data_IF_088029397647
#
_entry.id   IF_088029397647
#
_cell.length_a   1.000
_cell.length_b   1.000
_cell.length_c   1.000
_cell.angle_alpha   90.00
_cell.angle_beta   90.00
_cell.angle_gamma   90.00
#
_symmetry.space_group_name_H-M   'P 1'
#
loop_
_entity.id
_entity.type
_entity.pdbx_description
1 polymer ?
#
# COMPACT_ATOMS: atom_id res chain seq x y z
N UNK A 1 -38.84 15.90 33.58
CA UNK A 1 -38.33 17.51 33.68
C UNK A 1 -36.21 17.83 33.42
N UNK A 2 -36.52 16.84 33.67
CA UNK A 2 -34.95 16.50 33.50
C UNK A 2 -34.43 16.17 32.19
N UNK A 3 -34.75 15.71 31.02
CA UNK A 3 -34.72 15.42 30.20
C UNK A 3 -34.33 16.81 28.78
N UNK A 4 -35.24 17.64 29.17
CA UNK A 4 -35.29 18.52 27.88
C UNK A 4 -33.70 19.96 28.77
N UNK A 5 -33.64 19.64 29.83
CA UNK A 5 -32.00 20.32 30.59
C UNK A 5 -30.64 19.79 29.71
N UNK A 6 -30.40 18.51 29.60
CA UNK A 6 -29.70 17.32 28.95
C UNK A 6 -29.06 18.49 27.80
N UNK A 7 -30.86 18.33 26.94
CA UNK A 7 -30.72 18.41 25.55
C UNK A 7 -30.40 19.94 24.83
N UNK A 8 -31.01 20.91 26.28
CA UNK A 8 -30.27 22.45 25.95
C UNK A 8 -28.68 22.63 26.59
N UNK A 9 -28.40 21.52 27.18
CA UNK A 9 -26.87 21.81 27.56
C UNK A 9 -25.77 21.50 26.46
N UNK A 10 -26.44 20.35 25.40
CA UNK A 10 -26.12 19.40 24.76
C UNK A 10 -25.96 20.82 23.69
N UNK A 11 -26.74 21.21 23.23
CA UNK A 11 -26.88 22.38 22.05
C UNK A 11 -26.23 23.20 22.50
N UNK A 12 -25.57 23.85 23.85
CA UNK A 12 -25.29 25.15 23.93
C UNK A 12 -23.50 24.67 24.06
N UNK A 13 -23.49 23.81 24.56
CA UNK A 13 -21.59 22.90 24.50
C UNK A 13 -21.30 23.07 22.73
N UNK A 14 -22.40 22.43 21.72
CA UNK A 14 -22.19 22.23 20.65
C UNK A 14 -22.12 23.69 19.52
N UNK A 15 -22.82 24.51 20.31
CA UNK A 15 -22.94 25.55 19.86
C UNK A 15 -21.66 27.17 20.07
N UNK A 16 -20.92 26.73 21.17
CA UNK A 16 -20.15 27.59 22.13
C UNK A 16 -18.45 26.55 20.55
N UNK A 17 -18.18 25.45 21.39
CA UNK A 17 -16.95 24.38 20.27
C UNK A 17 -17.62 25.13 18.88
N UNK A 18 -18.79 25.28 18.35
CA UNK A 18 -18.53 25.72 16.85
C UNK A 18 -18.01 26.88 16.71
N UNK A 19 -18.10 28.08 17.68
CA UNK A 19 -18.18 29.36 18.20
C UNK A 19 -16.30 29.49 18.09
N UNK A 20 -15.83 28.71 19.30
CA UNK A 20 -14.59 28.74 19.02
C UNK A 20 -13.62 28.55 18.42
N UNK A 21 -14.18 27.17 17.44
CA UNK A 21 -13.82 26.73 16.33
C UNK A 21 -13.79 28.21 15.04
N UNK A 22 -14.35 28.62 14.78
CA UNK A 22 -14.46 29.94 14.26
C UNK A 22 -13.61 31.03 14.08
N UNK A 23 -13.85 31.27 15.88
CA UNK A 23 -12.71 32.11 16.25
C UNK A 23 -11.32 31.94 16.13
N UNK A 24 -10.73 30.40 16.00
CA UNK A 24 -10.02 29.65 15.91
C UNK A 24 -9.41 29.64 14.69
N UNK A 25 -10.75 29.84 13.59
CA UNK A 25 -10.21 29.42 11.84
C UNK A 25 -9.91 31.25 11.43
N UNK A 26 -10.93 32.01 12.19
CA UNK A 26 -10.70 33.60 11.50
C UNK A 26 -9.53 34.25 12.58
N UNK A 27 -9.32 33.50 13.25
CA UNK A 27 -7.37 33.92 14.01
C UNK A 27 -6.43 33.46 12.96
N UNK A 28 -6.43 32.54 12.66
CA UNK A 28 -6.08 31.63 11.58
C UNK A 28 -5.75 32.21 9.68
N UNK A 29 -7.04 33.00 10.10
CA UNK A 29 -7.30 33.80 8.79
C UNK A 29 -7.11 35.49 8.11
N UNK A 30 -6.18 35.91 9.45
CA UNK A 30 -5.60 37.44 9.10
C UNK A 30 -4.37 37.39 9.02
N UNK A 31 -4.34 37.33 7.85
CA UNK A 31 -2.60 37.69 7.54
C UNK A 31 -2.57 39.17 7.90
N UNK A 32 -1.13 38.80 8.29
CA UNK A 32 -0.64 40.04 8.73
C UNK A 32 -0.55 41.07 7.84
N UNK A 33 -1.42 42.09 7.78
CA UNK A 33 -1.38 43.41 6.75
C UNK A 33 0.03 44.19 7.98
N UNK A 34 0.91 44.74 6.44
CA UNK A 34 1.77 45.78 6.45
C UNK A 34 3.00 45.37 7.60
N UNK A 35 3.61 44.94 7.12
CA UNK A 35 5.54 45.61 7.41
C UNK A 35 6.11 44.83 8.30
N UNK A 36 6.48 43.65 8.09
CA UNK A 36 8.46 43.03 8.65
C UNK A 36 8.25 42.10 7.89
N UNK A 37 8.98 41.57 6.93
CA UNK A 37 10.07 40.45 6.63
C UNK A 37 11.02 40.28 7.01
N UNK A 38 9.96 39.74 8.20
CA UNK A 38 11.00 38.81 8.99
C UNK A 38 12.04 37.14 8.44
N UNK A 39 13.15 37.79 8.35
CA UNK A 39 13.73 36.57 7.47
C UNK A 39 14.08 35.75 8.22
N UNK A 40 13.02 34.31 7.68
CA UNK A 40 13.06 33.14 8.38
C UNK A 40 14.38 32.33 8.01
N UNK A 41 15.15 32.40 8.50
CA UNK A 41 16.53 31.63 8.60
C UNK A 41 16.15 29.69 8.06
N UNK A 42 17.34 29.46 7.03
CA UNK A 42 17.16 28.51 6.33
C UNK A 42 16.40 26.76 7.49
N UNK A 43 17.08 27.17 8.46
CA UNK A 43 16.75 26.37 9.67
C UNK A 43 15.18 26.22 9.87
N UNK A 44 14.58 27.02 10.04
CA UNK A 44 13.11 27.26 10.50
C UNK A 44 12.35 26.76 9.39
N UNK A 45 12.53 26.74 8.24
CA UNK A 45 11.91 26.37 6.78
C UNK A 45 12.33 24.78 6.82
N UNK A 46 13.71 24.13 7.19
CA UNK A 46 13.74 22.84 6.97
C UNK A 46 13.03 22.02 8.46
N UNK A 47 12.66 22.84 9.65
CA UNK A 47 12.45 22.03 10.89
C UNK A 47 10.99 22.03 10.44
N UNK A 48 10.00 23.42 9.67
CA UNK A 48 8.70 23.41 9.73
C UNK A 48 8.17 22.22 8.41
N UNK A 49 9.42 22.04 7.12
CA UNK A 49 9.05 21.26 6.40
C UNK A 49 9.08 19.44 6.79
N UNK A 50 10.06 19.67 7.78
CA UNK A 50 10.20 17.96 8.64
C UNK A 50 8.78 17.76 9.06
N UNK A 51 8.59 19.12 9.95
CA UNK A 51 7.37 18.70 10.97
C UNK A 51 6.03 18.26 9.69
N UNK A 52 5.87 19.05 8.75
CA UNK A 52 4.62 18.96 7.79
C UNK A 52 4.59 17.94 7.24
N UNK A 53 5.99 17.44 6.49
CA UNK A 53 6.67 16.35 5.86
C UNK A 53 6.65 14.95 6.48
N UNK A 54 7.28 14.49 7.19
CA UNK A 54 7.59 13.89 8.51
C UNK A 54 6.70 13.25 10.32
N UNK A 55 5.81 14.32 10.16
CA UNK A 55 4.82 14.00 11.52
C UNK A 55 3.19 13.81 10.93
N UNK A 56 2.76 14.48 10.14
CA UNK A 56 1.65 14.59 9.31
C UNK A 56 0.60 13.03 8.91
N UNK A 57 0.19 12.28 9.89
CA UNK A 57 -0.03 10.94 10.28
C UNK A 57 -0.97 10.70 9.53
N UNK A 58 -2.22 9.82 9.15
CA UNK A 58 -2.68 8.76 8.66
C UNK A 58 -3.92 9.07 9.84
N UNK A 59 -5.57 8.97 8.94
CA UNK A 59 -6.44 9.50 10.04
C UNK A 59 -7.07 8.11 10.47
N UNK A 60 -7.15 8.21 11.49
CA UNK A 60 -8.00 6.82 12.91
C UNK A 60 -9.73 7.27 12.65
N UNK A 61 -10.27 6.23 13.05
CA UNK A 61 -11.65 5.64 12.20
C UNK A 61 -12.70 6.43 13.05
N UNK A 62 -12.13 6.85 14.71
CA UNK A 62 -13.25 7.71 15.01
C UNK A 62 -12.34 8.53 16.80
N UNK A 63 -12.50 9.55 16.90
CA UNK A 63 -12.58 9.95 18.75
C UNK A 63 -13.76 9.19 19.10
N UNK A 64 -13.38 8.39 20.39
CA UNK A 64 -14.01 7.79 21.09
C UNK A 64 -14.88 8.70 22.71
N UNK A 65 -15.89 8.80 22.53
CA UNK A 65 -16.50 9.36 23.73
C UNK A 65 -15.64 8.70 24.92
N UNK A 66 -15.82 10.05 25.94
CA UNK A 66 -15.16 9.41 27.32
C UNK A 66 -16.68 8.77 28.39
N UNK A 67 -16.39 7.66 28.64
CA UNK A 67 -17.19 7.41 30.13
C UNK A 67 -16.26 6.54 30.90
N UNK A 68 -16.28 7.01 31.96
CA UNK A 68 -15.79 6.93 33.60
C UNK A 68 -15.24 5.35 33.85
N UNK A 69 -14.18 5.51 34.19
CA UNK A 69 -13.17 4.85 35.75
C UNK A 69 -13.03 3.73 35.78
N UNK A 70 -12.10 2.78 36.11
CA UNK A 70 -11.83 2.49 36.67
C UNK A 70 -10.90 0.72 36.34
N UNK A 71 -11.40 0.70 34.53
CA UNK A 71 -10.79 -0.40 33.49
C UNK A 71 -9.50 0.52 32.66
N UNK A 72 -9.51 1.31 33.49
CA UNK A 72 -8.36 2.78 32.20
C UNK A 72 -6.94 2.69 32.38
N UNK A 73 -6.39 2.17 33.63
CA UNK A 73 -5.26 1.64 33.38
C UNK A 73 -4.59 0.58 32.23
N UNK A 74 -5.27 -0.65 32.13
CA UNK A 74 -4.93 -1.67 31.25
C UNK A 74 -5.26 -0.68 29.24
N UNK A 75 -6.55 -0.27 29.74
CA UNK A 75 -6.92 0.35 28.23
C UNK A 75 -6.13 1.73 28.19
N UNK A 76 -5.30 2.27 29.22
CA UNK A 76 -4.99 3.58 28.63
C UNK A 76 -3.39 2.82 28.45
N UNK A 77 -3.10 1.93 28.55
CA UNK A 77 -1.76 1.67 28.21
C UNK A 77 -1.54 0.68 27.05
N UNK A 78 -2.66 -0.01 26.96
CA UNK A 78 -2.72 -0.68 25.65
C UNK A 78 -3.19 0.02 24.51
N UNK A 79 -4.38 1.17 24.62
CA UNK A 79 -4.32 2.38 23.55
C UNK A 79 -3.14 2.99 23.24
N UNK A 80 -2.27 3.22 24.42
CA UNK A 80 -0.61 3.84 24.29
C UNK A 80 -0.02 3.03 23.38
N UNK A 81 0.54 1.64 23.97
CA UNK A 81 1.25 0.65 22.67
C UNK A 81 0.65 -0.15 21.89
N UNK A 82 -0.92 0.60 21.46
CA UNK A 82 -1.43 -0.34 20.53
C UNK A 82 -0.95 -0.72 18.92
N UNK A 83 -0.20 0.74 18.80
CA UNK A 83 1.01 0.57 17.62
C UNK A 83 1.68 -0.51 17.39
N UNK A 84 2.71 -0.56 18.52
CA UNK A 84 3.51 -1.54 18.55
C UNK A 84 3.18 -2.74 19.03
N UNK A 85 1.84 -2.76 19.36
CA UNK A 85 1.42 -4.56 19.35
C UNK A 85 1.13 -4.93 18.39
N UNK A 86 0.30 -4.12 17.57
CA UNK A 86 -0.08 -4.10 16.01
C UNK A 86 1.22 -4.70 15.47
N UNK A 87 2.14 -4.52 15.15
CA UNK A 87 2.92 -4.54 14.36
C UNK A 87 4.10 -5.51 15.13
N UNK A 88 4.16 -5.73 16.55
CA UNK A 88 4.95 -7.09 16.93
C UNK A 88 4.26 -8.62 17.22
N UNK A 89 2.75 -8.56 17.45
CA UNK A 89 1.87 -9.79 16.78
C UNK A 89 2.29 -10.47 15.76
N UNK A 90 1.78 -9.78 14.61
CA UNK A 90 1.82 -10.76 13.44
C UNK A 90 3.63 -10.73 12.69
N UNK A 91 4.16 -10.14 13.24
CA UNK A 91 5.95 -10.26 12.90
C UNK A 91 6.49 -11.48 13.92
N UNK A 92 6.16 -11.39 15.28
CA UNK A 92 6.12 -12.28 15.88
C UNK A 92 5.83 -13.55 15.69
N UNK A 93 4.79 -14.05 15.13
CA UNK A 93 3.93 -15.41 15.08
C UNK A 93 4.89 -15.66 13.86
N UNK A 94 4.78 -15.12 12.50
CA UNK A 94 5.60 -15.92 11.30
C UNK A 94 6.97 -16.01 11.78
N UNK A 95 7.82 -15.18 12.55
CA UNK A 95 8.76 -15.37 12.63
C UNK A 95 9.45 -16.32 13.70
N UNK A 96 8.74 -16.94 14.85
CA UNK A 96 8.29 -18.07 15.50
C UNK A 96 7.90 -19.29 14.54
N UNK A 97 6.89 -19.01 13.56
CA UNK A 97 6.90 -20.05 12.49
C UNK A 97 7.92 -20.58 11.77
N UNK A 98 8.90 -19.36 10.94
CA UNK A 98 9.81 -19.20 10.36
C UNK A 98 11.37 -20.17 11.06
N UNK A 99 11.67 -19.75 12.11
CA UNK A 99 12.65 -20.04 13.06
C UNK A 99 12.28 -21.67 13.33
N UNK A 100 11.41 -21.96 13.92
CA UNK A 100 11.20 -23.16 13.97
C UNK A 100 11.47 -24.39 12.71
N UNK A 101 10.95 -23.76 11.38
CA UNK A 101 11.05 -24.92 9.74
C UNK A 101 12.78 -24.28 9.66
N UNK A 102 13.43 -23.50 10.15
CA UNK A 102 14.63 -22.94 10.12
C UNK A 102 15.84 -24.16 10.48
N UNK A 103 15.42 -24.31 11.58
CA UNK A 103 15.85 -25.09 12.60
C UNK A 103 15.65 -26.88 12.22
N UNK A 104 14.38 -26.78 11.66
CA UNK A 104 14.16 -28.30 11.39
C UNK A 104 14.67 -28.58 9.71
N UNK A 105 14.52 -27.28 8.99
CA UNK A 105 15.51 -27.71 7.63
C UNK A 105 16.04 -27.23 6.95
N UNK A 106 17.22 -26.56 7.63
CA UNK A 106 18.81 -26.51 7.78
C UNK A 106 18.11 -24.78 6.77
N UNK A 107 17.81 -24.48 6.88
CA UNK A 107 17.59 -22.94 5.82
C UNK A 107 18.94 -21.88 5.26
N UNK A 108 19.72 -21.85 6.80
CA UNK A 108 20.82 -21.00 6.55
C UNK A 108 21.65 -21.89 5.68
N UNK A 109 21.70 -22.94 4.91
CA UNK A 109 22.02 -23.21 3.64
C UNK A 109 21.97 -22.61 2.77
N UNK A 110 20.85 -22.14 2.34
CA UNK A 110 20.31 -21.54 1.19
C UNK A 110 21.16 -19.54 1.06
N UNK A 111 21.32 -19.45 2.11
CA UNK A 111 22.06 -17.84 2.59
C UNK A 111 23.01 -17.37 1.55
N UNK A 112 23.98 -18.74 1.38
CA UNK A 112 25.62 -18.30 0.84
C UNK A 112 24.53 -18.10 -0.95
N UNK A 113 24.05 -18.44 -1.20
CA UNK A 113 24.17 -18.25 -2.75
C UNK A 113 22.47 -17.72 -3.23
N UNK A 114 21.92 -17.55 -2.18
CA UNK A 114 20.48 -16.62 -2.38
C UNK A 114 20.64 -15.16 -1.51
N UNK A 115 21.53 -14.67 -1.13
CA UNK A 115 21.35 -13.76 -0.33
C UNK A 115 20.78 -12.57 -0.71
N UNK A 116 20.60 -11.93 -2.12
CA UNK A 116 20.48 -10.82 -3.15
C UNK A 116 19.09 -10.45 -2.77
N UNK A 117 18.05 -11.59 -2.69
CA UNK A 117 16.66 -10.89 -2.30
C UNK A 117 16.12 -10.98 -1.18
N UNK A 118 16.33 -11.26 -0.32
CA UNK A 118 16.20 -11.08 1.18
C UNK A 118 17.08 -9.91 1.56
N UNK A 119 17.94 -9.08 0.92
CA UNK A 119 18.55 -8.03 0.85
C UNK A 119 17.86 -6.98 0.15
N UNK A 120 17.12 -7.41 -0.84
CA UNK A 120 16.48 -6.62 -1.91
C UNK A 120 14.97 -6.20 -1.25
N UNK A 121 14.72 -7.26 -0.75
CA UNK A 121 13.34 -7.15 0.35
C UNK A 121 13.36 -6.30 1.37
N UNK A 122 14.00 -5.98 2.15
CA UNK A 122 14.66 -4.65 2.77
C UNK A 122 13.51 -3.79 2.13
N UNK A 123 14.21 -2.91 1.23
CA UNK A 123 13.53 -1.81 0.32
C UNK A 123 12.29 -1.70 -0.49
N UNK A 124 11.89 -3.27 -0.57
CA UNK A 124 10.37 -3.98 -1.46
C UNK A 124 9.79 -3.78 -0.17
N UNK A 125 9.66 -4.50 0.85
CA UNK A 125 9.05 -4.70 1.46
C UNK A 125 8.90 -3.31 2.58
N UNK A 126 9.70 -2.54 2.91
CA UNK A 126 9.59 -0.82 2.94
C UNK A 126 8.91 -0.40 2.68
N UNK A 127 8.84 -0.33 1.72
CA UNK A 127 8.14 0.51 0.34
C UNK A 127 6.88 -0.12 0.38
N UNK A 128 6.39 -1.57 0.01
CA UNK A 128 5.68 -1.97 -0.02
C UNK A 128 4.43 -1.78 1.22
N UNK A 129 5.08 -1.76 2.51
CA UNK A 129 4.02 -1.30 3.35
C UNK A 129 3.85 0.31 3.37
N UNK A 130 4.50 0.88 3.03
CA UNK A 130 4.52 2.48 2.89
C UNK A 130 3.89 3.40 1.92
N UNK A 131 3.69 2.64 1.27
CA UNK A 131 2.84 2.58 -0.36
C UNK A 131 1.36 1.94 -1.12
N UNK A 132 1.12 2.07 -1.85
CA UNK A 132 -0.09 1.93 -2.16
C UNK A 132 0.68 0.61 -3.40
N UNK A 133 1.39 0.23 -2.99
CA UNK A 133 2.40 -0.81 -4.48
C UNK A 133 2.70 -2.24 -3.13
N UNK A 134 2.49 -2.81 -3.80
CA UNK A 134 3.51 -4.40 -3.52
C UNK A 134 4.44 -4.47 -3.69
N UNK A 135 5.37 -5.44 -2.63
CA UNK A 135 6.78 -6.30 -2.90
C UNK A 135 7.28 -6.25 -4.10
N UNK A 136 6.31 -7.05 -4.53
CA UNK A 136 6.11 -7.54 -6.34
C UNK A 136 6.58 -6.31 -6.53
N UNK A 137 5.95 -5.26 -6.83
CA UNK A 137 6.66 -3.88 -7.39
C UNK A 137 8.10 -3.52 -7.24
N UNK A 138 8.57 -3.94 -6.31
CA UNK A 138 10.55 -3.97 -6.35
C UNK A 138 10.76 -5.45 -6.60
N UNK A 139 10.10 -6.13 -6.40
CA UNK A 139 10.63 -7.65 -6.68
C UNK A 139 10.77 -8.31 -8.14
N UNK A 140 9.62 -7.96 -8.86
CA UNK A 140 9.28 -8.10 -10.44
C UNK A 140 10.57 -7.67 -10.63
N UNK A 141 10.98 -6.26 -11.08
CA UNK A 141 11.95 -5.35 -11.96
C UNK A 141 13.79 -6.37 -11.78
N UNK A 142 13.88 -6.62 -10.33
CA UNK A 142 14.84 -6.92 -9.70
C UNK A 142 15.29 -7.95 -9.96
N UNK A 143 14.34 -9.11 -10.02
CA UNK A 143 14.45 -10.58 -10.44
C UNK A 143 14.48 -10.64 -11.76
N UNK A 144 13.94 -9.75 -12.45
CA UNK A 144 13.66 -10.06 -13.90
C UNK A 144 14.74 -9.33 -15.07
N UNK A 145 14.97 -8.02 -14.54
CA UNK A 145 16.14 -7.28 -15.58
C UNK A 145 17.58 -7.22 -14.74
N UNK A 146 17.64 -7.13 -13.42
CA UNK A 146 19.03 -7.18 -12.80
C UNK A 146 19.71 -8.88 -12.51
N UNK A 147 18.54 -9.31 -12.10
CA UNK A 147 19.66 -11.16 -11.88
C UNK A 147 18.86 -11.71 -12.93
N UNK A 148 18.10 -11.25 -14.23
CA UNK A 148 17.56 -11.86 -15.29
C UNK A 148 16.86 -13.57 -15.36
N UNK A 149 16.26 -13.27 -13.88
CA UNK A 149 15.62 -14.58 -13.67
C UNK A 149 14.26 -14.41 -14.03
N UNK A 150 13.62 -16.13 -14.89
CA UNK A 150 12.31 -15.90 -15.59
C UNK A 150 10.94 -15.08 -14.95
N UNK A 151 10.01 -14.56 -15.54
CA UNK A 151 9.02 -13.41 -15.00
C UNK A 151 8.04 -14.78 -14.73
N UNK A 152 7.96 -15.76 -14.63
CA UNK A 152 7.19 -16.90 -14.31
C UNK A 152 7.29 -17.18 -12.44
N UNK A 153 8.75 -16.85 -12.27
CA UNK A 153 9.51 -17.65 -11.15
C UNK A 153 9.75 -16.38 -10.43
N UNK A 154 9.75 -14.94 -10.82
CA UNK A 154 9.46 -13.38 -10.01
C UNK A 154 7.97 -13.44 -9.78
N UNK A 155 6.88 -13.79 -10.77
CA UNK A 155 5.85 -13.31 -10.19
C UNK A 155 5.29 -14.26 -9.21
N UNK A 156 5.60 -15.68 -9.25
CA UNK A 156 5.31 -16.77 -8.06
C UNK A 156 5.97 -16.65 -6.72
N UNK A 157 7.60 -15.91 -6.93
CA UNK A 157 7.95 -15.66 -5.91
C UNK A 157 6.88 -14.14 -5.33
N UNK A 158 6.77 -13.13 -6.03
CA UNK A 158 6.13 -11.82 -5.80
C UNK A 158 4.75 -12.35 -5.06
N UNK A 159 3.77 -13.43 -5.48
CA UNK A 159 2.82 -13.84 -4.95
C UNK A 159 2.81 -14.15 -3.51
N UNK A 160 4.22 -15.30 -3.47
CA UNK A 160 4.12 -15.74 -2.09
C UNK A 160 5.16 -14.91 -0.74
N UNK A 161 5.55 -14.23 -1.59
CA UNK A 161 6.32 -13.15 -0.14
C UNK A 161 5.33 -11.95 0.31
N UNK A 162 4.35 -11.54 -0.86
CA UNK A 162 3.60 -11.04 -0.40
C UNK A 162 1.95 -11.65 0.61
N UNK A 163 1.84 -12.80 0.55
CA UNK A 163 1.12 -13.63 1.03
C UNK A 163 1.63 -13.47 2.66
N UNK A 164 2.30 -13.41 2.90
CA UNK A 164 3.08 -13.36 4.18
C UNK A 164 3.59 -12.32 4.78
N UNK A 165 3.82 -11.03 3.92
CA UNK A 165 4.10 -9.48 4.09
C UNK A 165 2.95 -8.65 4.27
N UNK A 166 2.17 -8.68 3.40
CA UNK A 166 1.04 -8.03 2.81
C UNK A 166 -0.17 -8.32 4.02
N UNK A 167 -0.40 -9.50 4.22
CA UNK A 167 -1.12 -10.11 5.51
C UNK A 167 -0.76 -9.15 6.90
N UNK A 168 0.77 -9.61 7.14
CA UNK A 168 1.17 -8.88 8.41
C UNK A 168 1.35 -7.38 8.45
N UNK A 169 1.15 -6.85 7.22
CA UNK A 169 0.54 -5.20 7.08
C UNK A 169 -0.69 -5.17 7.04
N UNK A 170 -1.43 -5.81 6.63
CA UNK A 170 -3.04 -5.51 6.76
C UNK A 170 -3.42 -6.08 7.69
N UNK A 171 -2.82 -7.33 8.89
CA UNK A 171 -3.11 -7.21 10.66
C UNK A 171 -2.83 -6.00 11.24
N UNK A 172 -1.91 -5.28 10.99
CA UNK A 172 -1.32 -3.89 11.97
C UNK A 172 -2.43 -3.37 11.40
N UNK A 173 -3.00 -3.01 9.84
CA UNK A 173 -3.15 -1.78 9.45
C UNK A 173 -5.38 -2.20 10.05
N UNK A 174 -5.68 -3.33 10.46
CA UNK A 174 -7.09 -3.69 10.38
C UNK A 174 -6.53 -3.66 12.63
N UNK A 175 -5.99 -3.82 13.16
CA UNK A 175 -5.61 -3.86 14.35
C UNK A 175 -5.68 -2.29 14.88
N UNK A 176 -5.10 -1.53 14.00
CA UNK A 176 -5.24 -0.04 14.57
C UNK A 176 -6.24 0.67 13.87
N UNK A 177 -7.41 -0.24 13.34
CA UNK A 177 -8.20 0.81 13.21
C UNK A 177 -8.20 2.03 12.46
N UNK A 178 -7.22 1.55 11.25
CA UNK A 178 -7.18 2.73 10.24
C UNK A 178 -8.23 2.74 9.28
N UNK A 179 -9.19 3.92 8.95
CA UNK A 179 -9.99 3.93 8.10
C UNK A 179 -9.81 3.10 7.31
N UNK A 180 -11.01 2.08 6.12
CA UNK A 180 -10.87 1.24 5.40
C UNK A 180 -12.00 1.62 3.91
N UNK A 181 -12.42 1.31 3.41
CA UNK A 181 -13.34 1.59 2.05
C UNK A 181 -13.39 0.16 1.83
N UNK A 182 -14.78 -0.53 2.70
CA UNK A 182 -15.22 -2.06 2.73
C UNK A 182 -15.58 -2.26 1.54
N UNK A 183 -16.20 -1.19 1.21
CA UNK A 183 -16.84 -1.90 -0.09
C UNK A 183 -15.97 -2.37 -1.20
N UNK A 184 -14.73 -1.15 -1.29
CA UNK A 184 -13.81 -1.92 -2.17
C UNK A 184 -13.38 -3.01 -2.44
N UNK A 185 -13.09 -3.06 -0.83
CA UNK A 185 -12.25 -3.99 -0.22
C UNK A 185 -13.28 -5.51 -0.68
N UNK A 186 -14.33 -5.41 -0.98
CA UNK A 186 -15.56 -6.80 -0.75
C UNK A 186 -15.36 -6.91 -2.57
N UNK A 187 -15.74 -5.71 -3.31
CA UNK A 187 -15.79 -5.88 -4.55
C UNK A 187 -14.50 -6.00 -5.42
N UNK A 188 -13.77 -5.19 -5.27
CA UNK A 188 -12.54 -5.24 -5.31
C UNK A 188 -12.01 -7.38 -5.18
N UNK A 189 -12.14 -7.95 -4.35
CA UNK A 189 -11.53 -9.01 -4.26
C UNK A 189 -12.22 -9.83 -4.83
N UNK A 190 -13.45 -9.63 -4.92
CA UNK A 190 -14.80 -10.80 -6.07
C UNK A 190 -13.92 -10.45 -7.64
N UNK A 191 -13.57 -9.44 -7.98
CA UNK A 191 -13.02 -9.23 -9.46
C UNK A 191 -11.61 -9.63 -9.35
N UNK A 192 -10.77 -9.59 -8.31
CA UNK A 192 -9.48 -10.02 -8.42
C UNK A 192 -9.42 -11.24 -8.21
N UNK A 193 -10.13 -12.13 -7.45
CA UNK A 193 -9.97 -13.23 -7.31
C UNK A 193 -10.27 -14.36 -9.32
N UNK A 194 -11.28 -13.47 -9.65
CA UNK A 194 -11.73 -13.68 -10.74
C UNK A 194 -10.78 -13.57 -11.70
N UNK A 195 -10.13 -12.46 -11.87
CA UNK A 195 -9.15 -11.94 -12.97
C UNK A 195 -7.84 -12.60 -12.38
N UNK A 196 -7.27 -12.71 -11.22
CA UNK A 196 -5.99 -13.54 -10.69
C UNK A 196 -6.14 -15.28 -11.70
N UNK A 197 -7.32 -15.55 -11.86
CA UNK A 197 -7.33 -17.23 -11.21
C UNK A 197 -7.48 -17.13 -13.24
N UNK A 198 -8.65 -16.50 -13.77
CA UNK A 198 -8.14 -16.55 -15.19
C UNK A 198 -6.67 -15.94 -15.83
N UNK A 199 -6.19 -15.17 -15.21
CA UNK A 199 -5.02 -14.76 -15.76
C UNK A 199 -3.76 -15.65 -15.67
N UNK A 200 -4.25 -15.99 -14.87
CA UNK A 200 -3.07 -17.61 -14.58
C UNK A 200 -3.18 -19.00 -15.55
N UNK A 201 -4.30 -19.65 -15.44
CA UNK A 201 -5.01 -20.21 -16.79
C UNK A 201 -5.26 -19.99 -17.60
N UNK A 202 -5.50 -18.79 -18.42
CA UNK A 202 -5.79 -18.33 -19.73
C UNK A 202 -4.33 -17.35 -20.77
N UNK A 203 -4.10 -16.07 -19.54
CA UNK A 203 -3.51 -15.35 -20.18
C UNK A 203 -2.03 -15.06 -20.06
N UNK A 204 -1.70 -15.90 -18.84
CA UNK A 204 -0.31 -15.99 -18.81
C UNK A 204 0.69 -16.89 -19.52
N UNK A 205 -0.40 -17.90 -20.63
CA UNK A 205 0.45 -18.57 -21.42
C UNK A 205 0.50 -18.07 -22.83
N UNK A 206 -0.48 -16.83 -22.98
CA UNK A 206 -0.32 -16.07 -24.40
C UNK A 206 0.99 -15.12 -24.57
N UNK A 207 1.40 -14.88 -23.24
CA UNK A 207 2.21 -13.93 -23.07
C UNK A 207 3.49 -14.39 -23.13
N UNK A 208 4.76 -13.77 -23.66
CA UNK A 208 6.05 -13.99 -23.41
C UNK A 208 6.75 -13.50 -22.46
N UNK A 209 7.78 -13.92 -22.19
CA UNK A 209 8.42 -12.94 -20.99
C UNK A 209 8.60 -11.88 -20.88
N UNK A 210 9.25 -11.36 -22.44
CA UNK A 210 9.52 -10.18 -22.98
C UNK A 210 8.02 -8.97 -22.69
N UNK A 211 7.31 -9.47 -23.28
CA UNK A 211 5.99 -8.82 -23.10
C UNK A 211 5.51 -8.92 -21.40
N UNK A 212 5.54 -9.91 -20.92
CA UNK A 212 5.53 -9.50 -19.07
C UNK A 212 6.15 -8.64 -18.75
N UNK A 213 7.20 -8.85 -18.75
CA UNK A 213 8.26 -7.23 -18.95
C UNK A 213 7.82 -5.46 -18.58
N UNK A 214 7.37 -6.19 -20.53
CA UNK A 214 7.13 -4.62 -20.99
C UNK A 214 5.98 -4.28 -20.17
N UNK A 215 4.93 -5.01 -20.25
CA UNK A 215 3.20 -4.78 -19.60
C UNK A 215 4.05 -4.38 -18.33
N UNK A 216 4.40 -5.23 -17.07
CA UNK A 216 4.68 -4.44 -16.10
C UNK A 216 5.39 -3.46 -15.79
N UNK A 217 5.92 -2.92 -16.80
CA UNK A 217 7.39 -1.23 -17.04
C UNK A 217 5.90 -0.42 -17.21
N UNK A 218 5.47 -1.11 -18.48
CA UNK A 218 4.06 0.00 -18.62
C UNK A 218 3.35 0.89 -17.88
N UNK A 219 2.24 -0.54 -17.18
CA UNK A 219 1.39 -0.13 -16.21
C UNK A 219 1.80 0.71 -15.38
N UNK A 220 3.03 0.24 -14.38
CA UNK A 220 3.34 0.98 -13.22
C UNK A 220 3.76 2.54 -13.54
N UNK A 221 4.62 2.51 -15.00
CA UNK A 221 4.56 3.65 -15.29
C UNK A 221 3.73 4.83 -15.39
N UNK A 222 2.88 4.43 -16.16
CA UNK A 222 1.23 4.86 -16.56
C UNK A 222 0.98 5.23 -14.93
N UNK A 223 1.06 4.59 -14.21
CA UNK A 223 0.00 4.91 -12.57
C UNK A 223 1.19 5.86 -12.21
N UNK A 224 2.51 5.62 -11.96
CA UNK A 224 3.54 6.58 -11.47
C UNK A 224 3.16 7.82 -12.08
N UNK A 225 3.08 8.31 -13.72
CA UNK A 225 2.26 9.42 -14.55
C UNK A 225 0.94 9.79 -13.81
N UNK A 226 -0.05 8.81 -13.22
CA UNK A 226 -1.24 9.09 -13.09
C UNK A 226 -1.35 9.43 -11.54
N UNK A 227 -0.30 9.35 -10.59
CA UNK A 227 -0.31 9.76 -9.52
C UNK A 227 0.60 10.96 -9.41
N UNK A 228 1.54 11.65 -10.17
CA UNK A 228 2.13 12.90 -10.54
C UNK A 228 0.98 13.95 -10.85
N UNK A 229 0.62 13.67 -11.63
CA UNK A 229 -0.69 14.50 -12.39
C UNK A 229 -1.50 14.72 -11.18
N UNK A 230 -1.94 13.74 -10.48
CA UNK A 230 -2.85 13.81 -9.16
C UNK A 230 -2.40 14.45 -7.93
N UNK A 231 -0.74 14.11 -7.51
CA UNK A 231 0.09 15.23 -6.87
C UNK A 231 0.36 16.88 -7.35
N UNK A 232 0.01 16.98 -8.26
CA UNK A 232 0.49 18.68 -8.70
C UNK A 232 -1.32 19.31 -8.67
N UNK A 233 -2.39 18.75 -8.25
CA UNK A 233 -3.63 19.06 -8.29
C UNK A 233 -3.79 19.39 -6.46
N UNK A 234 -3.11 21.00 -5.58
CA UNK A 234 -3.02 20.55 -4.73
C UNK A 234 -4.20 21.09 -3.97
N UNK A 235 -5.32 21.56 -4.67
CA UNK A 235 -6.59 22.02 -4.28
C UNK A 235 -7.47 21.31 -4.48
N UNK A 236 -7.52 20.21 -4.78
CA UNK A 236 -8.59 18.91 -4.88
C UNK A 236 -9.23 18.74 -3.53
N UNK A 237 -10.51 18.56 -3.58
CA UNK A 237 -11.40 18.05 -2.29
C UNK A 237 -11.62 16.81 -2.37
N UNK A 238 -10.69 16.15 -1.15
CA UNK A 238 -10.82 14.64 -1.51
C UNK A 238 -11.73 14.18 0.01
N UNK A 239 -12.59 12.89 -0.32
CA UNK A 239 -13.26 12.49 0.17
C UNK A 239 -12.62 10.97 1.07
N UNK A 240 -13.14 11.20 2.44
CA UNK A 240 -12.87 9.88 3.28
C UNK A 240 -13.31 8.91 3.16
N UNK A 241 -14.41 8.33 2.06
CA UNK A 241 -15.23 7.32 1.56
C UNK A 241 -15.97 7.48 0.05
N UNK A 242 -16.40 6.76 -0.47
CA UNK A 242 -17.12 6.78 -1.37
C UNK A 242 -18.33 7.39 -1.08
N UNK A 243 -18.55 8.70 -1.98
CA UNK A 243 -19.93 9.35 -1.88
C UNK A 243 -21.16 8.92 -2.80
N UNK A 244 -22.39 8.92 -2.11
CA UNK A 244 -23.60 8.02 -2.93
C UNK A 244 -23.15 6.88 -3.45
N UNK A 245 -22.90 5.81 -2.55
CA UNK A 245 -22.83 4.53 -3.42
C UNK A 245 -23.87 4.00 -4.70
N UNK A 246 -23.53 3.78 -5.29
CA UNK A 246 -24.74 3.14 -6.49
C UNK A 246 -24.05 1.97 -7.16
N UNK A 247 -24.89 1.04 -7.87
CA UNK A 247 -24.64 -0.05 -8.36
C UNK A 247 -23.18 0.42 -9.63
N UNK A 248 -23.35 1.14 -10.51
CA UNK A 248 -22.78 1.26 -11.55
C UNK A 248 -21.07 1.61 -10.73
N UNK A 249 -21.04 1.97 -9.60
CA UNK A 249 -19.50 2.31 -8.91
C UNK A 249 -19.20 0.81 -8.51
N UNK A 250 -20.23 0.29 -8.39
CA UNK A 250 -19.96 -1.47 -7.56
C UNK A 250 -19.09 -2.23 -9.03
N UNK A 251 -20.01 -1.98 -9.82
CA UNK A 251 -19.71 -2.73 -11.09
C UNK A 251 -18.01 -2.02 -11.67
N UNK A 252 -17.87 -0.74 -11.62
CA UNK A 252 -16.30 -0.16 -11.29
C UNK A 252 -15.40 -0.99 -10.88
N UNK A 253 -15.62 -1.14 -9.01
CA UNK A 253 -14.83 -1.67 -8.53
C UNK A 253 -14.50 -3.14 -8.38
N UNK A 254 -15.61 -3.88 -9.03
CA UNK A 254 -15.74 -5.34 -9.84
C UNK A 254 -14.74 -5.42 -10.98
N UNK A 255 -14.68 -4.83 -11.93
CA UNK A 255 -14.19 -4.46 -13.16
C UNK A 255 -11.94 -3.89 -12.60
N UNK A 256 -12.30 -2.81 -11.96
CA UNK A 256 -11.21 -2.92 -11.69
C UNK A 256 -9.96 -3.84 -10.54
N UNK A 257 -11.18 -4.43 -10.13
CA UNK A 257 -10.58 -5.67 -9.05
C UNK A 257 -9.85 -6.82 -9.96
N UNK A 258 -10.85 -6.96 -10.89
CA UNK A 258 -10.60 -7.97 -12.32
C UNK A 258 -9.42 -7.99 -12.83
N UNK A 259 -9.12 -6.47 -13.79
CA UNK A 259 -7.97 -6.21 -14.37
C UNK A 259 -7.04 -5.93 -13.73
N UNK A 260 -6.91 -5.74 -11.85
CA UNK A 260 -5.81 -5.85 -11.60
C UNK A 260 -5.44 -7.16 -11.03
N UNK A 261 -6.29 -8.14 -10.63
CA UNK A 261 -6.46 -9.49 -10.80
C UNK A 261 -5.62 -10.34 -11.95
N UNK A 262 -5.85 -9.66 -12.87
CA UNK A 262 -5.01 -10.10 -14.48
C UNK A 262 -3.65 -9.60 -14.34
N UNK A 263 -3.49 -8.42 -13.91
CA UNK A 263 -1.96 -7.87 -13.84
C UNK A 263 -1.23 -9.02 -13.12
N UNK A 264 -1.96 -9.12 -11.61
CA UNK A 264 -0.92 -9.63 -11.10
C UNK A 264 -1.03 -11.34 -11.25
N UNK A 265 -1.46 -11.89 -12.12
CA UNK A 265 -1.09 -13.01 -12.53
C UNK A 265 -0.21 -13.06 -13.40
N UNK A 266 0.24 -12.47 -14.12
CA UNK A 266 1.75 -12.03 -14.86
C UNK A 266 2.76 -11.38 -14.22
N UNK A 267 2.45 -10.55 -13.09
CA UNK A 267 3.24 -9.36 -12.48
C UNK A 267 3.69 -9.82 -11.24
N UNK A 268 2.69 -10.93 -10.65
CA UNK A 268 2.91 -11.39 -8.87
C UNK A 268 2.05 -10.02 -8.22
N UNK A 269 1.70 -8.45 -8.93
CA UNK A 269 1.25 -7.77 -8.02
C UNK A 269 0.32 -6.61 -9.35
N UNK A 270 -0.37 -5.80 -8.73
CA UNK A 270 -1.61 -4.68 -9.80
C UNK A 270 -3.02 -5.06 -8.86
N UNK A 271 -4.04 -5.42 -8.11
CA UNK A 271 -4.51 -5.40 -7.73
C UNK A 271 -4.79 -4.01 -6.65
N UNK A 272 -3.57 -3.89 -6.24
CA UNK A 272 -3.39 -2.70 -5.41
C UNK A 272 -3.39 -1.48 -5.86
N UNK A 273 -2.56 -1.69 -7.29
CA UNK A 273 -2.37 -0.37 -8.02
C UNK A 273 -3.64 0.10 -8.71
N UNK A 274 -4.18 -0.68 -9.34
CA UNK A 274 -5.49 -0.78 -10.25
C UNK A 274 -6.66 -0.10 -8.99
N UNK A 275 -6.88 -0.62 -7.84
CA UNK A 275 -7.90 -0.23 -7.00
C UNK A 275 -7.11 1.15 -6.58
N UNK A 276 -6.16 1.37 -6.04
CA UNK A 276 -5.71 2.82 -5.78
C UNK A 276 -5.94 4.05 -6.65
N UNK A 277 -5.61 3.42 -7.90
CA UNK A 277 -5.98 4.66 -9.03
C UNK A 277 -7.13 4.68 -9.12
N UNK A 278 -8.37 3.57 -9.28
CA UNK A 278 -9.73 4.13 -8.69
C UNK A 278 -10.36 4.88 -7.71
N UNK A 279 -10.00 4.36 -6.87
CA UNK A 279 -10.16 4.95 -5.77
C UNK A 279 -9.56 6.45 -5.26
N UNK A 280 -8.57 7.00 -5.86
CA UNK A 280 -7.70 7.83 -5.50
C UNK A 280 -8.41 9.02 -6.71
N UNK A 281 -8.01 8.70 -8.12
CA UNK A 281 -8.39 9.13 -9.50
C UNK A 281 -9.60 9.48 -9.58
N UNK A 282 -10.75 8.72 -9.51
CA UNK A 282 -11.72 8.24 -9.83
C UNK A 282 -13.09 8.93 -9.01
N UNK A 283 -13.05 8.32 -7.99
CA UNK A 283 -13.93 8.23 -6.50
C UNK A 283 -13.24 9.53 -5.93
N UNK A 284 -12.02 10.02 -6.03
CA UNK A 284 -11.47 11.43 -5.45
C UNK A 284 -11.25 10.81 -3.66
N UNK A 285 -11.20 9.60 -3.69
CA UNK A 285 -10.85 9.14 -2.49
C UNK A 285 -9.39 9.58 -1.79
N UNK A 286 -9.33 10.19 -0.04
CA UNK A 286 -7.78 10.28 0.09
C UNK A 286 -6.96 9.01 0.19
N UNK A 287 -5.88 9.59 -0.24
CA UNK A 287 -4.53 8.72 -0.47
C UNK A 287 -4.67 8.34 0.79
N UNK A 288 -4.80 8.73 2.52
CA UNK A 288 -4.59 7.91 3.56
C UNK A 288 -5.88 7.00 3.74
N UNK A 289 -6.60 7.07 2.70
CA UNK A 289 -7.95 5.76 3.36
C UNK A 289 -7.54 4.63 1.71
N UNK A 290 -7.28 5.06 0.76
CA UNK A 290 -6.67 4.09 -0.33
C UNK A 290 -5.60 3.45 0.02
N UNK A 291 -4.76 4.04 0.38
CA UNK A 291 -3.44 2.94 0.52
C UNK A 291 -3.15 1.91 1.64
N UNK A 292 -4.04 2.58 2.74
CA UNK A 292 -4.15 1.30 3.52
C UNK A 292 -5.36 0.53 2.57
N UNK A 293 -6.49 0.19 2.17
CA UNK A 293 -7.32 -0.06 1.54
C UNK A 293 -6.80 -1.03 0.44
N UNK A 294 -5.91 -0.76 -0.31
CA UNK A 294 -4.82 -1.08 -1.16
C UNK A 294 -4.29 -2.19 -0.37
N UNK A 295 -3.62 -1.96 0.56
CA UNK A 295 -2.85 -3.05 1.17
C UNK A 295 -3.71 -4.28 1.24
N UNK A 296 -4.92 -3.87 2.09
CA UNK A 296 -5.74 -5.00 2.35
C UNK A 296 -6.07 -5.45 1.45
N UNK A 297 -6.50 -5.00 0.08
CA UNK A 297 -6.79 -5.96 -1.18
C UNK A 297 -5.72 -6.86 -1.44
N UNK A 298 -4.26 -6.78 -1.81
CA UNK A 298 -3.28 -6.79 -2.38
C UNK A 298 -3.02 -8.32 -1.23
N UNK A 299 -3.13 -8.12 -0.08
CA UNK A 299 -3.05 -9.79 1.15
C UNK A 299 -4.17 -10.30 0.55
N UNK A 300 -4.88 -9.95 0.46
CA UNK A 300 -6.73 -11.10 -0.14
C UNK A 300 -6.09 -11.93 -1.21
N UNK A 301 -5.43 -10.76 -1.89
CA UNK A 301 -5.18 -11.70 -3.87
C UNK A 301 -4.31 -12.19 -3.90
N UNK A 302 -3.32 -12.14 -3.17
CA UNK A 302 -1.72 -12.85 -2.94
C UNK A 302 -1.90 -13.98 -2.06
N UNK A 303 -3.04 -14.37 -1.28
CA UNK A 303 -3.06 -15.63 -0.44
C UNK A 303 -3.82 -16.10 -1.54
N UNK A 304 -4.84 -16.04 -2.23
CA UNK A 304 -5.34 -16.79 -3.38
C UNK A 304 -4.86 -17.15 -4.63
N UNK A 305 -3.96 -16.27 -4.78
CA UNK A 305 -3.03 -16.35 -6.07
C UNK A 305 -1.76 -17.71 -5.52
N UNK A 306 -1.53 -17.63 -4.40
CA UNK A 306 -0.45 -18.38 -4.25
C UNK A 306 -1.46 -19.78 -4.00
N UNK A 307 -2.28 -19.77 -3.35
CA UNK A 307 -3.00 -21.12 -3.20
C UNK A 307 -3.08 -21.34 -4.20
N UNK A 308 -3.63 -20.94 -5.27
CA UNK A 308 -3.60 -21.49 -6.84
C UNK A 308 -2.76 -21.81 -7.18
N UNK A 309 -1.40 -21.06 -7.62
CA UNK A 309 -0.38 -21.40 -8.02
C UNK A 309 0.19 -22.99 -7.46
N UNK A 310 0.07 -22.46 -6.63
CA UNK A 310 0.81 -24.40 -5.26
C UNK A 310 0.34 -25.46 -5.31
N UNK A 311 -1.10 -25.06 -5.15
CA UNK A 311 -2.06 -26.23 -4.38
C UNK A 311 -2.91 -26.92 -5.61
N UNK A 312 -3.48 -25.75 -6.74
CA UNK A 312 -4.01 -26.24 -8.05
C UNK A 312 -3.12 -26.43 -9.29
N UNK A 313 -2.46 -25.98 -9.31
CA UNK A 313 -1.48 -25.79 -10.64
C UNK A 313 -0.53 -26.30 -10.41
N UNK A 314 0.18 -26.81 -8.81
CA UNK A 314 1.42 -27.39 -8.62
C UNK A 314 2.71 -26.86 -9.19
N UNK A 315 2.83 -25.86 -9.80
CA UNK A 315 3.88 -25.23 -10.61
C UNK A 315 5.16 -24.42 -10.46
N UNK A 316 4.81 -24.23 -9.02
CA UNK A 316 6.10 -23.11 -8.26
C UNK A 316 7.00 -23.55 -8.01
N UNK A 317 8.32 -23.08 -9.24
CA UNK A 317 9.71 -23.51 -8.87
C UNK A 317 10.49 -23.47 -7.95
N UNK A 318 11.44 -24.65 -7.52
CA UNK A 318 11.82 -24.67 -6.39
C UNK A 318 13.09 -23.42 -6.17
N UNK A 319 13.25 -22.80 -7.19
CA UNK A 319 14.28 -21.16 -7.20
C UNK A 319 12.89 -20.20 -6.24
N UNK A 320 11.92 -20.28 -6.70
CA UNK A 320 10.97 -19.21 -6.35
C UNK A 320 10.53 -19.90 -4.61
N UNK A 321 10.90 -21.08 -4.44
CA UNK A 321 10.36 -21.62 -2.93
C UNK A 321 11.77 -21.29 -2.17
N UNK A 322 13.01 -21.57 -2.47
CA UNK A 322 14.75 -20.77 -1.93
C UNK A 322 14.45 -19.15 -2.11
N UNK A 323 14.47 -18.56 -2.19
CA UNK A 323 14.37 -16.95 -2.76
C UNK A 323 12.81 -16.73 -1.46
N UNK A 324 12.12 -17.36 -1.75
CA UNK A 324 10.76 -16.79 -0.32
C UNK A 324 11.33 -17.56 0.56
N UNK A 325 11.72 -18.67 0.88
CA UNK A 325 12.41 -18.78 2.15
C UNK A 325 13.15 -18.00 2.98
N UNK A 326 14.52 -17.71 2.09
CA UNK A 326 15.05 -16.15 2.98
C UNK A 326 14.55 -15.03 2.88
N UNK A 327 13.72 -14.68 2.33
CA UNK A 327 13.21 -13.36 2.16
C UNK A 327 11.84 -13.13 3.59
N UNK A 328 11.06 -14.31 3.82
CA UNK A 328 9.91 -14.58 4.89
C UNK A 328 10.44 -13.63 6.08
N UNK A 329 11.55 -13.94 6.46
CA UNK A 329 11.74 -13.44 7.68
C UNK A 329 12.52 -11.95 7.76
N UNK A 330 13.10 -11.30 6.33
CA UNK A 330 13.31 -9.85 6.17
C UNK A 330 11.38 -9.33 5.71
N UNK A 331 10.82 -10.01 5.16
CA UNK A 331 9.39 -9.34 4.66
C UNK A 331 8.41 -9.19 6.07
N UNK A 332 8.46 -10.23 6.36
CA UNK A 332 7.52 -9.87 7.85
C UNK A 332 7.81 -8.96 8.77
N UNK A 333 9.36 -8.71 9.27
CA UNK A 333 9.23 -7.23 9.53
C UNK A 333 8.97 -6.23 9.02
N UNK A 334 9.83 -6.05 7.67
CA UNK A 334 9.57 -4.68 6.94
C UNK A 334 8.76 -4.14 6.46
N UNK A 335 7.73 -5.28 5.75
CA UNK A 335 6.05 -4.74 5.53
C UNK A 335 5.44 -3.89 6.60
N UNK A 336 5.15 -4.68 8.01
CA UNK A 336 4.46 -3.87 8.80
C UNK A 336 4.88 -2.66 9.63
N UNK A 337 6.18 -2.56 9.13
CA UNK A 337 7.50 -1.18 9.43
C UNK A 337 7.16 0.16 8.63
N UNK A 338 6.82 -0.75 6.96
CA UNK A 338 6.58 0.37 6.23
C UNK A 338 5.33 1.04 6.47
N UNK A 339 4.28 0.07 6.68
CA UNK A 339 2.68 0.38 7.12
C UNK A 339 3.19 1.41 8.27
N UNK A 340 4.11 1.38 9.51
CA UNK A 340 3.62 2.40 10.53
C UNK A 340 4.86 3.74 9.92
N UNK A 341 5.92 3.76 9.19
CA UNK A 341 6.44 4.56 8.69
C UNK A 341 5.56 5.53 8.10
N UNK A 342 4.62 5.31 7.12
CA UNK A 342 3.33 5.89 6.21
C UNK A 342 2.69 6.41 7.14
N UNK A 343 2.59 5.91 8.36
CA UNK A 343 1.72 7.18 9.24
C UNK A 343 2.48 7.88 10.35
N UNK A 344 3.84 8.23 9.70
CA UNK A 344 4.58 9.63 10.14
C UNK A 344 4.88 10.18 8.19
N UNK A 345 5.38 9.65 7.53
CA UNK A 345 5.79 10.38 6.21
C UNK A 345 4.37 10.67 5.56
N UNK A 346 4.69 11.96 5.00
CA UNK A 346 3.62 12.87 4.09
C UNK A 346 3.58 12.33 2.78
N UNK A 347 2.06 12.13 2.13
CA UNK A 347 2.04 11.57 1.10
C UNK A 347 3.13 11.76 -0.27
N UNK A 348 3.33 13.17 -0.31
CA UNK A 348 4.52 13.44 -1.36
C UNK A 348 6.00 12.61 -1.07
N UNK A 349 6.29 12.44 0.17
CA UNK A 349 7.31 11.17 0.28
C UNK A 349 7.18 9.97 -0.15
N UNK A 350 5.87 9.29 0.17
CA UNK A 350 5.42 8.19 -0.56
C UNK A 350 5.44 8.25 -2.05
N UNK A 351 4.92 8.75 -2.52
CA UNK A 351 4.61 9.19 -4.02
C UNK A 351 6.04 9.51 -4.69
N UNK A 352 6.77 10.19 -4.43
CA UNK A 352 8.11 10.18 -4.56
C UNK A 352 9.06 8.70 -4.60
N UNK A 353 9.09 7.85 -3.82
CA UNK A 353 9.21 6.54 -3.69
C UNK A 353 8.74 5.86 -5.55
N UNK A 354 7.53 5.57 -5.30
CA UNK A 354 7.00 5.49 -6.38
C UNK A 354 7.88 5.99 -7.63
N UNK A 355 7.98 7.10 -8.05
CA UNK A 355 8.12 7.57 -8.62
C UNK A 355 9.40 7.25 -9.27
N UNK A 356 10.99 7.25 -8.16
CA UNK A 356 12.01 6.97 -8.32
C UNK A 356 11.81 5.28 -8.68
N UNK A 357 11.26 4.93 -7.96
CA UNK A 357 11.39 3.32 -8.25
C UNK A 357 10.89 2.51 -9.98
N UNK A 358 9.59 3.48 -10.19
CA UNK A 358 9.22 2.98 -11.97
C UNK A 358 10.04 3.95 -12.46
N UNK A 359 10.60 5.33 -12.49
CA UNK A 359 11.37 5.65 -13.53
C UNK A 359 12.80 4.46 -13.13
N UNK A 360 13.27 3.83 -12.36
CA UNK A 360 14.30 2.89 -12.10
C UNK A 360 14.05 1.75 -12.99
N UNK A 361 12.60 1.35 -12.92
CA UNK A 361 12.10 0.08 -13.97
C UNK A 361 12.26 0.26 -15.05
N UNK A 362 11.71 1.76 -15.39
CA UNK A 362 11.85 1.49 -16.92
C UNK A 362 13.03 1.63 -17.17
N UNK A 363 14.01 2.59 -16.27
CA UNK A 363 15.34 2.61 -17.52
C UNK A 363 16.17 1.35 -17.23
N UNK A 364 15.92 0.50 -16.46
CA UNK A 364 16.27 -0.93 -16.28
C UNK A 364 16.01 -1.91 -17.45
N UNK A 365 14.44 -1.76 -17.99
CA UNK A 365 13.73 -2.59 -18.76
C UNK A 365 14.61 -1.93 -20.46
N UNK A 366 14.83 -0.36 -20.36
CA UNK A 366 15.32 -0.23 -21.48
C UNK A 366 16.65 -0.43 -22.08
N UNK A 367 17.57 -0.67 -21.04
CA UNK A 367 18.58 -1.00 -20.51
C UNK A 367 19.01 -2.09 -21.36
N UNK A 368 17.75 -3.38 -21.56
CA UNK A 368 17.75 -4.80 -21.87
C UNK A 368 17.85 -4.57 -23.10
N UNK A 369 17.87 -3.49 -24.00
CA UNK A 369 17.99 -3.50 -25.60
C UNK A 369 16.53 -4.17 -25.93
N UNK A 370 14.88 -3.77 -25.65
CA UNK A 370 14.01 -4.87 -26.15
C UNK A 370 13.73 -4.11 -27.77
N UNK A 371 12.93 -4.96 -28.34
CA UNK A 371 12.39 -4.45 -29.58
C UNK A 371 11.65 -3.13 -29.76
N UNK A 372 12.05 -2.52 -30.74
CA UNK A 372 11.10 -1.28 -31.02
C UNK A 372 9.89 -1.54 -31.49
N UNK A 373 9.42 -2.46 -31.58
CA UNK A 373 7.98 -2.94 -31.33
C UNK A 373 7.55 -2.70 -29.56
N UNK A 374 8.10 -3.44 -29.31
CA UNK A 374 7.51 -3.15 -27.75
C UNK A 374 7.59 -1.75 -27.10
N UNK A 375 8.80 -1.51 -27.54
CA UNK A 375 8.80 -0.34 -26.73
C UNK A 375 7.88 0.66 -27.34
N UNK A 376 7.33 0.68 -28.60
CA UNK A 376 6.16 1.55 -29.16
C UNK A 376 4.80 1.51 -28.63
N UNK A 377 4.64 -0.10 -28.52
CA UNK A 377 3.34 -0.61 -27.92
C UNK A 377 3.41 -0.21 -26.11
N UNK A 378 4.23 -0.64 -25.52
CA UNK A 378 4.55 0.04 -24.06
C UNK A 378 4.19 1.46 -24.34
N UNK A 379 4.83 2.49 -25.05
CA UNK A 379 4.60 3.54 -24.91
C UNK A 379 3.21 4.10 -25.23
N UNK A 380 2.19 3.35 -26.28
CA UNK A 380 0.87 3.92 -26.07
C UNK A 380 0.34 2.84 -24.90
N UNK A 381 0.34 1.84 -24.25
CA UNK A 381 -0.08 1.43 -23.06
C UNK A 381 0.16 2.27 -21.97
N UNK A 382 0.90 3.06 -22.05
CA UNK A 382 1.55 4.01 -21.15
C UNK A 382 0.76 5.02 -20.78
N UNK A 383 0.14 5.99 -22.13
CA UNK A 383 -0.53 6.95 -22.40
C UNK A 383 -1.53 6.73 -22.15
N UNK A 384 -1.82 5.67 -22.99
CA UNK A 384 -3.10 5.21 -22.96
C UNK A 384 -4.26 5.63 -24.31
#
# INVERSE_FOLDING_TARGET
>A
MSTNRIEQQNRLTIYLNSKTQKETEEESLQQPTNGQELKLTNFGRTKLFFRKYFLQGQLYSNEVCSHDDEEEVLEDVFNRYRKYIGFLLPCLFMQIMWWTLAFRYNFFRLFPTHYELPLTMVVGATVAGMTSEGGGAVAFPVMTLLLHIETEVARDFSLMVQSCGMTSAAFTILWMRIKLEWHAIILCTIGSTAGIIFGLEWVDYLLTGSEKKMLFVSIWFSFAISLYVLNTQKKRRTHSGIVKFNWWKALILFVAGFIGGLCSAFAGSGVDICAFSVLTLLFRLSEKVATPTSVVLMAANTCVGFFWRHLIMSEVSTLAWNYFTCSVPVVVLFAPLGSLLASHFHRLVLATFVYVLEGLALLGFLATGPEWRLIGIGIVLAIG
#
